data_IF_956213963336
#
_entry.id   IF_956213963336
#
_cell.length_a   1.000
_cell.length_b   1.000
_cell.length_c   1.000
_cell.angle_alpha   90.00
_cell.angle_beta   90.00
_cell.angle_gamma   90.00
#
_symmetry.space_group_name_H-M   'P 1'
#
loop_
_entity.id
_entity.type
_entity.pdbx_description
1 polymer ?
#
# COMPACT_ATOMS: atom_id res chain seq x y z
N UNK A 1 -3.82 15.16 1.43
CA UNK A 1 -4.86 15.45 -0.37
C UNK A 1 -6.36 15.14 0.22
N UNK A 2 -7.32 15.87 -0.26
CA UNK A 2 -8.49 15.84 -0.03
C UNK A 2 -9.30 14.71 -0.94
N UNK A 3 -10.01 13.70 -0.44
CA UNK A 3 -10.23 12.34 -0.42
C UNK A 3 -11.33 12.36 -2.04
N UNK A 4 -12.22 13.64 -1.95
CA UNK A 4 -12.73 13.64 -3.10
C UNK A 4 -12.30 13.80 -4.45
N UNK A 5 -10.90 14.56 -4.50
CA UNK A 5 -10.21 15.07 -6.01
C UNK A 5 -9.86 13.27 -6.22
N UNK A 6 -9.08 12.32 -5.15
CA UNK A 6 -8.53 11.31 -5.61
C UNK A 6 -9.69 10.19 -6.20
N UNK A 7 -10.87 10.21 -5.54
CA UNK A 7 -11.72 9.82 -5.94
C UNK A 7 -12.03 10.25 -7.38
N UNK A 8 -11.94 11.58 -7.71
CA UNK A 8 -12.74 11.80 -8.67
C UNK A 8 -11.67 11.41 -10.16
N UNK A 9 -10.51 11.82 -9.87
CA UNK A 9 -9.35 10.96 -11.35
C UNK A 9 -9.36 9.65 -10.82
N UNK A 10 -9.86 9.15 -10.13
CA UNK A 10 -10.02 7.19 -9.99
C UNK A 10 -11.31 6.70 -10.89
N UNK A 11 -12.26 7.46 -10.48
CA UNK A 11 -13.70 6.97 -11.86
C UNK A 11 -13.32 7.33 -13.19
N UNK A 12 -12.74 8.35 -13.63
CA UNK A 12 -12.40 9.12 -15.11
C UNK A 12 -11.14 8.05 -15.74
N UNK A 13 -10.34 7.75 -14.99
CA UNK A 13 -9.45 6.85 -15.11
C UNK A 13 -10.17 5.57 -15.49
N UNK A 14 -11.28 4.95 -14.82
CA UNK A 14 -12.21 4.00 -15.20
C UNK A 14 -12.91 3.68 -16.16
N UNK A 15 -13.54 4.73 -16.37
CA UNK A 15 -14.35 4.73 -17.21
C UNK A 15 -13.30 5.37 -19.12
N UNK A 16 -12.53 5.77 -19.00
CA UNK A 16 -11.18 5.92 -19.84
C UNK A 16 -11.15 4.25 -20.42
N UNK A 17 -10.61 3.34 -18.77
CA UNK A 17 -10.11 2.19 -19.72
C UNK A 17 -11.20 1.31 -19.97
N UNK A 18 -12.60 1.66 -19.31
CA UNK A 18 -13.69 0.87 -20.11
C UNK A 18 -13.79 1.05 -21.71
N UNK A 19 -14.13 2.51 -21.99
CA UNK A 19 -14.26 3.07 -23.34
C UNK A 19 -13.03 2.33 -24.04
N UNK A 20 -11.73 2.69 -23.85
CA UNK A 20 -10.78 1.76 -24.70
C UNK A 20 -10.46 0.34 -25.09
N UNK A 21 -11.05 -0.35 -23.96
CA UNK A 21 -11.11 -1.65 -23.74
C UNK A 21 -12.60 -2.47 -24.76
N UNK A 22 -13.67 -1.67 -24.61
CA UNK A 22 -14.64 -1.88 -25.47
C UNK A 22 -14.75 -1.71 -26.79
N UNK A 23 -13.68 -0.49 -27.22
CA UNK A 23 -13.45 -0.41 -28.47
C UNK A 23 -12.11 -1.72 -28.83
N UNK A 24 -11.43 -1.78 -28.11
CA UNK A 24 -10.14 -2.79 -29.03
C UNK A 24 -10.51 -3.98 -29.10
N UNK A 25 -11.45 -4.23 -27.87
CA UNK A 25 -12.21 -5.76 -27.40
C UNK A 25 -13.20 -6.13 -27.95
N UNK A 26 -13.89 -5.86 -29.39
CA UNK A 26 -15.50 -5.69 -29.72
C UNK A 26 -15.95 -7.04 -28.90
N UNK A 27 -15.25 -8.04 -29.41
CA UNK A 27 -16.24 -9.50 -29.25
C UNK A 27 -16.30 -9.73 -27.91
N UNK A 28 -15.35 -9.23 -26.94
CA UNK A 28 -15.84 -8.82 -25.39
C UNK A 28 -16.68 -8.39 -24.70
N UNK A 29 -17.50 -9.03 -23.99
CA UNK A 29 -18.44 -8.12 -23.17
C UNK A 29 -17.91 -7.35 -21.87
N UNK A 30 -17.39 -6.15 -22.03
CA UNK A 30 -16.87 -5.01 -21.25
C UNK A 30 -17.86 -4.99 -20.06
N UNK A 31 -17.31 -4.97 -18.61
CA UNK A 31 -18.44 -3.76 -17.98
C UNK A 31 -17.69 -2.78 -17.07
N UNK A 32 -18.54 -2.05 -15.96
CA UNK A 32 -17.78 -1.02 -15.60
C UNK A 32 -18.45 -1.16 -14.23
N UNK A 33 -17.49 -0.96 -12.69
CA UNK A 33 -18.01 -0.42 -11.59
C UNK A 33 -17.34 0.30 -11.58
N UNK A 34 -17.93 1.12 -10.34
CA UNK A 34 -16.76 2.03 -9.31
C UNK A 34 -17.30 2.71 -8.72
N UNK A 35 -16.77 3.80 -7.92
CA UNK A 35 -17.17 4.21 -6.31
C UNK A 35 -18.33 5.39 -6.42
N UNK A 36 -18.47 6.08 -7.47
CA UNK A 36 -19.91 6.84 -7.96
C UNK A 36 -21.46 6.29 -9.11
N UNK A 37 -21.26 5.36 -8.96
CA UNK A 37 -22.17 4.37 -9.32
C UNK A 37 -23.68 3.91 -8.20
N UNK A 38 -24.57 3.80 -8.67
CA UNK A 38 -25.50 3.71 -7.21
C UNK A 38 -25.40 2.10 -6.74
N UNK A 39 -25.79 1.69 -5.90
CA UNK A 39 -25.44 0.42 -5.33
C UNK A 39 -25.96 -0.78 -6.13
N UNK A 40 -27.56 -0.29 -6.44
CA UNK A 40 -27.90 -1.46 -7.38
C UNK A 40 -27.60 -1.48 -8.46
N UNK A 41 -26.52 -0.77 -9.06
CA UNK A 41 -25.93 -0.92 -10.39
C UNK A 41 -24.61 -1.70 -10.13
N UNK A 42 -24.36 -1.50 -9.13
CA UNK A 42 -22.91 -1.91 -8.96
C UNK A 42 -23.00 -3.42 -8.55
N UNK A 43 -24.25 -4.33 -8.09
CA UNK A 43 -24.56 -5.41 -7.42
C UNK A 43 -25.16 -5.89 -8.87
N UNK A 44 -25.68 -5.21 -9.93
CA UNK A 44 -26.02 -5.19 -11.08
C UNK A 44 -25.00 -5.98 -11.80
N UNK A 45 -23.95 -5.23 -11.85
CA UNK A 45 -22.69 -5.39 -13.07
C UNK A 45 -21.98 -6.42 -12.13
N UNK A 46 -21.26 -6.90 -10.74
CA UNK A 46 -21.16 -7.69 -10.38
C UNK A 46 -21.76 -8.87 -10.46
N UNK A 47 -23.28 -8.77 -10.13
CA UNK A 47 -23.86 -10.33 -10.65
C UNK A 47 -23.47 -10.64 -11.81
N UNK A 48 -23.88 -9.82 -12.81
CA UNK A 48 -23.17 -9.98 -14.39
C UNK A 48 -21.79 -10.93 -14.91
N UNK A 49 -21.01 -9.99 -14.14
CA UNK A 49 -19.67 -10.73 -14.41
C UNK A 49 -19.90 -12.34 -13.31
N UNK A 50 -20.12 -12.89 -12.50
CA UNK A 50 -20.38 -13.32 -11.95
C UNK A 50 -21.18 -14.66 -12.75
N UNK A 51 -22.16 -14.41 -13.35
CA UNK A 51 -22.78 -14.99 -14.33
C UNK A 51 -21.57 -15.41 -15.37
N UNK A 52 -21.27 -14.53 -15.86
CA UNK A 52 -20.23 -14.81 -17.50
C UNK A 52 -20.85 -13.97 -18.33
N UNK A 53 -21.65 -13.02 -18.00
CA UNK A 53 -22.67 -12.40 -19.06
C UNK A 53 -21.70 -10.87 -19.11
N UNK A 54 -20.73 -10.66 -18.21
CA UNK A 54 -19.61 -10.00 -18.74
C UNK A 54 -18.61 -10.51 -18.40
N UNK A 55 -17.62 -10.06 -19.06
CA UNK A 55 -16.25 -11.46 -19.13
C UNK A 55 -14.55 -10.87 -19.06
N UNK A 56 -15.19 -9.28 -19.29
CA UNK A 56 -14.26 -7.96 -18.65
C UNK A 56 -14.97 -7.10 -17.35
N UNK A 57 -14.80 -6.83 -16.07
CA UNK A 57 -14.80 -5.66 -15.30
C UNK A 57 -13.79 -4.93 -15.14
N UNK A 58 -14.39 -3.57 -15.70
CA UNK A 58 -13.04 -2.28 -15.18
C UNK A 58 -13.47 -2.07 -13.95
N UNK A 59 -12.46 -1.60 -13.23
CA UNK A 59 -13.13 -1.51 -11.85
C UNK A 59 -11.94 -0.52 -10.71
N UNK A 60 -12.72 0.35 -9.68
CA UNK A 60 -11.57 1.07 -8.93
C UNK A 60 -11.73 0.28 -7.97
N UNK A 61 -10.41 0.55 -6.74
CA UNK A 61 -9.65 0.00 -5.98
C UNK A 61 -10.58 0.38 -4.45
N UNK A 62 -11.60 1.39 -4.78
CA UNK A 62 -12.62 1.69 -3.72
C UNK A 62 -13.74 0.38 -3.79
N UNK A 63 -13.66 -0.63 -3.97
CA UNK A 63 -14.62 -1.65 -4.26
C UNK A 63 -14.00 -2.54 -3.30
N UNK A 64 -14.23 -2.23 -1.88
CA UNK A 64 -14.34 -3.18 -1.30
C UNK A 64 -15.25 -4.16 -0.93
N UNK A 65 -15.81 -4.61 -2.08
CA UNK A 65 -17.18 -5.37 -2.37
C UNK A 65 -16.30 -6.75 -2.54
N UNK A 66 -16.25 -7.85 -1.56
CA UNK A 66 -16.19 -9.06 -0.98
C UNK A 66 -16.42 -9.69 -2.57
N UNK A 67 -16.49 -10.16 -3.70
CA UNK A 67 -16.77 -10.30 -4.61
C UNK A 67 -15.52 -11.38 -4.92
N UNK A 68 -15.79 -12.76 -3.66
CA UNK A 68 -14.80 -13.73 -4.58
C UNK A 68 -15.56 -14.41 -5.89
N UNK A 69 -14.78 -14.12 -7.15
CA UNK A 69 -15.14 -14.48 -8.59
C UNK A 69 -14.18 -16.21 -8.67
N UNK A 70 -15.21 -17.07 -8.61
CA UNK A 70 -14.32 -18.44 -8.59
C UNK A 70 -13.83 -18.61 -10.25
N UNK A 71 -14.54 -18.16 -11.37
CA UNK A 71 -14.47 -17.74 -13.23
C UNK A 71 -13.60 -17.43 -13.01
N UNK A 72 -12.40 -16.02 -12.21
CA UNK A 72 -11.83 -14.88 -13.15
C UNK A 72 -10.60 -15.78 -12.47
N UNK A 73 -9.93 -16.06 -14.35
CA UNK A 73 -8.54 -16.08 -14.23
C UNK A 73 -7.52 -15.79 -14.25
N UNK A 74 -7.99 -13.85 -14.67
CA UNK A 74 -6.94 -12.93 -14.80
C UNK A 74 -7.03 -11.71 -13.85
N UNK A 75 -6.38 -11.10 -13.20
CA UNK A 75 -6.16 -10.29 -12.22
C UNK A 75 -5.30 -8.88 -13.25
N UNK A 76 -5.70 -8.07 -13.76
CA UNK A 76 -4.93 -6.72 -13.98
C UNK A 76 -4.76 -5.93 -13.29
N UNK A 77 -3.58 -5.55 -12.17
CA UNK A 77 -3.89 -4.03 -11.77
C UNK A 77 -3.04 -2.59 -11.82
N UNK A 78 -4.09 -1.84 -12.40
CA UNK A 78 -3.32 -0.97 -13.07
C UNK A 78 -2.40 0.15 -11.84
N UNK A 79 -1.20 1.00 -12.28
CA UNK A 79 -0.76 1.59 -10.92
C UNK A 79 -0.36 1.12 -9.97
N UNK A 80 0.00 -0.31 -9.95
CA UNK A 80 -0.15 -0.78 -8.46
C UNK A 80 1.38 -0.48 -8.08
N UNK A 81 2.20 0.64 -8.34
CA UNK A 81 3.02 1.38 -7.67
C UNK A 81 2.20 2.42 -6.40
N UNK A 82 1.14 2.52 -6.66
CA UNK A 82 0.56 3.31 -5.71
C UNK A 82 -0.12 2.67 -4.24
N UNK A 83 -0.33 1.15 -4.74
CA UNK A 83 -1.35 0.47 -3.97
C UNK A 83 -0.32 -0.05 -2.50
N UNK A 84 -0.87 -0.23 -1.52
CA UNK A 84 -0.19 -0.61 -0.54
C UNK A 84 -0.30 -2.36 -0.51
N UNK A 85 1.51 -2.93 -0.06
CA UNK A 85 1.32 -4.21 -0.48
C UNK A 85 0.09 -5.30 0.08
N UNK A 86 -0.71 -4.91 1.49
CA UNK A 86 -1.72 -5.50 1.94
C UNK A 86 -2.63 -5.30 0.63
N UNK A 87 -2.89 -4.42 0.38
CA UNK A 87 -4.27 -4.08 -0.61
C UNK A 87 -3.97 -5.07 -1.95
N UNK A 88 -2.15 -5.11 -2.35
CA UNK A 88 -2.35 -6.16 -4.00
C UNK A 88 -2.40 -7.42 -3.28
N UNK A 89 -2.08 -7.79 -1.90
CA UNK A 89 -2.18 -8.82 -1.68
C UNK A 89 -3.45 -9.74 -1.76
N UNK A 90 -4.33 -8.58 -1.08
CA UNK A 90 -6.06 -8.93 -0.98
C UNK A 90 -6.73 -8.95 -2.10
N UNK A 91 -6.13 -7.85 -3.06
CA UNK A 91 -6.81 -7.95 -4.90
C UNK A 91 -6.28 -9.25 -5.36
N UNK A 92 -5.23 -9.64 -5.34
CA UNK A 92 -4.32 -11.20 -5.85
C UNK A 92 -5.30 -12.41 -5.61
N UNK A 93 -5.30 -12.75 -4.08
CA UNK A 93 -6.38 -13.14 -3.71
C UNK A 93 -7.62 -13.50 -4.06
N UNK A 94 -8.25 -12.15 -4.64
CA UNK A 94 -9.83 -12.30 -5.49
C UNK A 94 -9.71 -13.13 -6.39
N UNK A 95 -8.49 -13.85 -6.76
CA UNK A 95 -8.52 -14.86 -8.24
C UNK A 95 -7.67 -16.27 -8.15
N UNK A 96 -7.79 -17.06 -8.56
CA UNK A 96 -7.50 -18.52 -8.65
C UNK A 96 -7.80 -19.25 -7.21
N UNK A 97 -9.23 -19.14 -6.77
CA UNK A 97 -9.76 -19.88 -5.80
C UNK A 97 -10.17 -21.13 -6.38
N UNK A 98 -10.71 -21.24 -7.98
CA UNK A 98 -11.46 -22.32 -8.44
C UNK A 98 -10.06 -23.18 -8.99
N UNK A 99 -10.10 -23.86 -9.81
CA UNK A 99 -9.58 -25.03 -10.42
C UNK A 99 -8.52 -24.48 -11.49
N UNK A 100 -8.73 -23.53 -12.03
CA UNK A 100 -8.38 -22.69 -13.58
C UNK A 100 -7.13 -21.81 -12.72
N UNK A 101 -6.13 -22.67 -13.59
CA UNK A 101 -4.45 -22.02 -13.30
C UNK A 101 -4.72 -19.53 -13.37
N UNK A 102 -4.83 -19.65 -12.72
CA UNK A 102 -4.51 -17.89 -12.13
C UNK A 102 -3.62 -16.77 -12.20
N UNK A 103 -3.56 -15.82 -13.63
CA UNK A 103 -2.38 -15.11 -13.40
C UNK A 103 -3.38 -13.50 -12.91
N UNK A 104 -1.95 -12.73 -12.32
CA UNK A 104 -2.29 -11.75 -11.80
C UNK A 104 -0.70 -10.88 -12.47
N UNK A 105 -1.41 -9.80 -12.73
CA UNK A 105 -0.75 -8.70 -13.99
C UNK A 105 -0.39 -7.25 -13.10
N UNK A 106 0.91 -7.10 -12.69
CA UNK A 106 0.99 -6.14 -12.03
C UNK A 106 1.31 -4.77 -12.92
N UNK A 107 0.58 -3.83 -13.41
CA UNK A 107 0.91 -2.84 -14.57
C UNK A 107 1.47 -1.42 -13.60
N UNK A 108 2.60 -1.12 -14.00
CA UNK A 108 2.87 0.11 -13.61
C UNK A 108 3.92 1.21 -14.47
N UNK A 109 3.56 2.55 -14.15
CA UNK A 109 4.86 3.64 -14.65
C UNK A 109 6.10 3.68 -14.01
N UNK A 110 6.91 3.65 -14.64
CA UNK A 110 8.10 3.92 -14.12
C UNK A 110 8.27 5.68 -14.72
N UNK A 111 9.40 5.76 -13.43
CA UNK A 111 10.57 5.44 -13.01
C UNK A 111 9.79 4.86 -11.43
N UNK A 112 9.98 3.65 -11.02
CA UNK A 112 9.42 2.96 -9.79
C UNK A 112 10.86 3.47 -8.78
N UNK A 113 10.17 3.80 -7.79
CA UNK A 113 11.18 3.98 -6.50
C UNK A 113 11.38 2.97 -5.54
N UNK A 114 12.40 3.35 -5.04
CA UNK A 114 13.09 1.84 -4.35
C UNK A 114 11.72 1.13 -3.29
N UNK A 115 11.00 2.09 -2.79
CA UNK A 115 9.78 1.06 -2.06
C UNK A 115 8.68 0.45 -2.66
N UNK A 116 8.51 1.52 -3.96
CA UNK A 116 7.67 0.50 -5.28
C UNK A 116 8.18 -0.68 -5.49
N UNK A 117 9.55 -0.40 -6.22
CA UNK A 117 9.68 -2.10 -6.85
C UNK A 117 10.36 -3.18 -5.31
N UNK A 118 10.62 -2.60 -4.38
CA UNK A 118 10.49 -3.73 -3.67
C UNK A 118 9.13 -4.24 -3.29
N UNK A 119 8.17 -3.83 -3.17
CA UNK A 119 6.51 -3.90 -2.58
C UNK A 119 6.06 -5.27 -3.94
N UNK A 120 6.38 -4.74 -5.12
CA UNK A 120 6.00 -5.63 -6.03
C UNK A 120 6.53 -6.50 -6.46
N UNK A 121 8.22 -6.84 -6.08
CA UNK A 121 9.00 -8.05 -6.15
C UNK A 121 8.79 -9.20 -4.85
N UNK A 122 8.26 -8.57 -3.59
CA UNK A 122 7.99 -9.45 -3.02
C UNK A 122 6.70 -10.06 -3.29
N UNK A 123 5.33 -9.07 -4.14
CA UNK A 123 4.61 -9.66 -4.86
C UNK A 123 4.54 -10.80 -5.81
N UNK A 124 5.81 -10.89 -6.56
CA UNK A 124 5.69 -11.52 -7.79
C UNK A 124 7.10 -12.72 -6.90
N UNK A 125 7.39 -13.06 -5.87
CA UNK A 125 8.09 -13.82 -5.40
C UNK A 125 7.76 -14.71 -4.34
N UNK A 126 6.88 -14.59 -3.82
CA UNK A 126 5.64 -15.13 -3.11
C UNK A 126 4.40 -15.46 -2.64
N UNK A 127 3.81 -15.93 -2.52
CA UNK A 127 2.21 -16.47 -2.58
C UNK A 127 2.04 -16.44 -1.14
N UNK A 128 2.96 -16.92 -0.05
CA UNK A 128 2.44 -16.83 1.17
C UNK A 128 2.44 -15.50 1.69
N UNK A 129 1.22 -15.73 2.59
CA UNK A 129 0.39 -13.97 3.10
C UNK A 129 1.37 -13.77 4.45
N UNK A 130 2.20 -14.88 5.39
CA UNK A 130 2.90 -14.40 6.80
C UNK A 130 4.41 -13.97 5.94
N UNK A 131 4.78 -14.17 5.03
CA UNK A 131 5.85 -13.54 4.45
C UNK A 131 5.73 -12.19 3.31
N UNK A 132 4.06 -11.94 3.22
CA UNK A 132 3.91 -10.81 2.66
C UNK A 132 4.00 -9.73 3.47
N UNK A 133 2.93 -10.44 4.93
CA UNK A 133 2.69 -9.54 5.86
C UNK A 133 4.11 -9.32 6.56
N UNK A 134 4.75 -9.82 6.89
CA UNK A 134 5.92 -9.52 7.60
C UNK A 134 7.32 -8.56 6.58
N UNK A 135 7.13 -8.73 5.20
CA UNK A 135 7.52 -8.31 4.65
C UNK A 135 6.91 -6.09 4.32
N UNK A 136 5.65 -6.45 4.52
CA UNK A 136 5.01 -5.76 4.74
C UNK A 136 5.01 -4.38 5.84
N UNK A 137 5.77 -5.07 6.77
CA UNK A 137 6.37 -4.84 8.56
C UNK A 137 7.49 -4.16 8.10
N UNK A 138 8.17 -4.75 7.69
CA UNK A 138 9.99 -4.42 7.26
C UNK A 138 9.67 -3.02 6.05
N UNK A 139 8.43 -2.97 5.26
CA UNK A 139 8.69 -1.84 4.21
C UNK A 139 8.14 -1.17 4.77
N UNK A 140 7.29 -0.73 6.02
CA UNK A 140 6.36 0.27 6.54
C UNK A 140 7.22 0.96 7.84
N UNK A 141 8.42 -0.08 8.20
CA UNK A 141 9.29 0.09 9.46
C UNK A 141 8.22 0.15 10.97
N UNK A 142 8.71 -0.24 11.93
CA UNK A 142 8.43 -0.36 13.31
C UNK A 142 7.46 1.03 13.75
N UNK A 143 7.66 2.11 13.06
CA UNK A 143 6.73 3.13 13.81
C UNK A 143 5.35 2.86 13.61
N UNK A 144 4.97 2.45 12.52
CA UNK A 144 3.89 2.11 12.06
C UNK A 144 2.68 0.98 12.61
N UNK A 145 3.31 0.22 13.62
CA UNK A 145 2.73 -0.80 14.02
C UNK A 145 1.40 -0.50 15.52
N UNK A 146 1.87 0.98 15.96
CA UNK A 146 1.04 1.51 16.59
C UNK A 146 0.07 2.14 16.64
N UNK A 147 -0.67 2.13 15.31
CA UNK A 147 -1.60 3.12 15.21
C UNK A 147 -1.79 3.95 15.17
N UNK A 148 -0.63 5.04 15.46
CA UNK A 148 -0.36 6.42 15.30
C UNK A 148 1.13 6.65 14.60
N UNK A 149 1.14 7.10 13.45
CA UNK A 149 2.40 8.26 13.09
C UNK A 149 2.21 9.31 14.00
N UNK A 150 2.89 8.78 15.10
CA UNK A 150 2.79 10.01 16.40
C UNK A 150 3.91 11.19 15.34
N UNK A 151 4.04 11.46 14.60
CA UNK A 151 3.88 12.91 14.22
C UNK A 151 4.69 13.66 15.53
N UNK A 152 5.86 13.50 15.56
CA UNK A 152 6.80 13.70 16.87
C UNK A 152 8.08 12.86 16.77
N UNK A 153 8.11 11.65 16.51
CA UNK A 153 9.51 10.84 16.78
C UNK A 153 10.65 11.61 15.87
N UNK A 154 11.62 11.53 15.95
CA UNK A 154 12.54 12.37 15.54
C UNK A 154 13.07 11.54 14.08
N UNK A 155 12.75 11.80 12.79
CA UNK A 155 14.18 11.08 12.04
C UNK A 155 15.30 10.69 12.61
N UNK A 156 15.85 9.93 13.14
CA UNK A 156 17.23 9.36 13.11
C UNK A 156 18.05 9.64 12.51
N UNK A 157 18.95 10.45 12.05
CA UNK A 157 20.07 10.50 10.59
C UNK A 157 20.73 8.91 10.86
N UNK A 158 20.93 8.22 11.66
CA UNK A 158 21.99 7.24 11.79
C UNK A 158 21.61 6.09 12.32
N UNK A 159 20.54 6.32 14.02
CA UNK A 159 20.06 5.53 14.77
C UNK A 159 18.99 4.67 13.84
N UNK A 160 18.51 3.55 13.82
CA UNK A 160 17.38 2.87 13.84
C UNK A 160 17.06 1.76 14.91
N UNK A 161 15.96 2.00 15.57
CA UNK A 161 15.77 1.83 16.81
C UNK A 161 15.54 -0.12 16.79
N UNK A 162 14.84 -0.41 15.86
CA UNK A 162 14.89 -1.72 15.84
C UNK A 162 15.83 -2.23 15.63
N UNK A 163 16.86 -1.77 14.47
CA UNK A 163 18.13 -2.56 14.46
C UNK A 163 18.87 -2.28 15.68
N UNK A 164 18.87 -1.25 16.29
CA UNK A 164 19.66 -1.14 17.58
C UNK A 164 19.25 -1.25 19.31
N UNK A 165 18.02 -2.10 18.88
CA UNK A 165 17.53 -2.33 19.92
C UNK A 165 18.21 -2.64 21.25
N UNK A 166 19.32 -3.89 20.92
CA UNK A 166 20.20 -4.67 21.50
C UNK A 166 21.14 -3.34 22.51
N UNK A 167 21.34 -2.21 21.76
CA UNK A 167 21.94 -1.53 22.31
C UNK A 167 21.56 -0.42 23.30
N UNK A 168 20.40 -0.04 23.34
CA UNK A 168 19.25 0.55 24.27
C UNK A 168 19.84 0.54 25.18
N UNK A 169 19.95 -0.30 25.83
CA UNK A 169 20.77 -0.35 27.36
C UNK A 169 21.69 0.32 27.83
N UNK A 170 22.78 -0.01 26.98
CA UNK A 170 24.04 0.28 26.86
C UNK A 170 24.05 2.04 26.77
N UNK A 171 23.14 2.49 25.56
CA UNK A 171 23.32 3.80 25.28
C UNK A 171 22.14 4.65 26.41
N UNK A 172 21.51 3.87 26.81
CA UNK A 172 21.13 5.11 28.69
C UNK A 172 21.99 5.19 29.57
N UNK A 173 22.87 4.29 29.91
CA UNK A 173 23.59 3.87 30.91
C UNK A 173 24.71 4.97 30.43
N UNK A 174 25.39 5.08 29.20
CA UNK A 174 26.21 5.97 28.89
C UNK A 174 25.51 7.40 28.32
N UNK A 175 24.18 8.01 28.17
CA UNK A 175 24.36 8.80 28.54
C UNK A 175 23.54 9.55 29.87
N UNK A 176 23.52 8.72 30.85
CA UNK A 176 23.21 9.08 32.04
C UNK A 176 24.80 9.35 32.47
N UNK A 177 25.80 8.85 32.62
CA UNK A 177 27.24 9.02 32.55
C UNK A 177 27.86 10.30 31.82
N UNK A 178 27.37 10.95 30.46
CA UNK A 178 27.16 11.51 30.13
C UNK A 178 27.23 13.04 30.64
N UNK A 179 25.52 12.74 31.40
CA UNK A 179 24.76 13.63 31.47
C UNK A 179 25.36 14.27 33.54
N UNK A 180 25.51 13.24 34.33
CA UNK A 180 26.56 13.46 35.24
C UNK A 180 27.87 13.90 35.27
N UNK A 181 28.92 13.46 34.37
CA UNK A 181 30.09 14.09 34.12
C UNK A 181 30.39 15.25 33.67
N UNK A 182 30.09 15.03 32.71
CA UNK A 182 30.17 16.07 31.53
C UNK A 182 28.86 16.75 31.45
N UNK A 183 27.68 17.72 31.72
CA UNK A 183 27.10 17.94 31.29
C UNK A 183 26.74 19.41 30.14
N UNK A 184 28.15 19.98 30.08
CA UNK A 184 28.34 20.76 29.04
C UNK A 184 28.70 20.31 27.62
N UNK A 185 29.37 18.64 27.51
CA UNK A 185 29.09 18.07 26.73
C UNK A 185 27.46 17.50 26.12
N UNK A 186 26.77 17.12 27.21
CA UNK A 186 26.03 16.58 26.83
C UNK A 186 24.93 17.29 26.36
N UNK A 187 25.00 18.73 26.81
CA UNK A 187 24.24 19.93 25.57
C UNK A 187 24.96 20.30 24.40
N UNK A 188 26.25 19.90 24.31
CA UNK A 188 26.63 20.45 22.49
C UNK A 188 25.99 19.01 21.60
N UNK A 189 26.34 18.34 22.22
CA UNK A 189 25.45 17.15 21.75
C UNK A 189 24.20 16.64 21.24
N UNK A 190 23.47 17.57 22.33
CA UNK A 190 21.94 17.65 21.60
C UNK A 190 21.46 18.52 20.87
N UNK A 191 22.49 19.86 21.59
CA UNK A 191 22.38 20.81 20.51
C UNK A 191 22.81 20.66 18.98
N UNK A 192 23.75 19.65 18.92
CA UNK A 192 24.53 19.71 17.34
C UNK A 192 23.82 19.04 16.23
N UNK A 193 22.80 17.72 17.34
CA UNK A 193 21.73 16.89 16.77
C UNK A 193 20.62 16.81 16.95
N UNK A 194 19.90 17.52 17.74
CA UNK A 194 18.55 17.94 18.48
C UNK A 194 17.89 19.69 17.49
N UNK A 195 19.27 20.12 17.78
CA UNK A 195 18.55 21.87 17.34
C UNK A 195 17.42 22.40 16.01
N UNK A 196 16.83 21.50 15.51
CA UNK A 196 15.94 21.58 14.59
C UNK A 196 14.66 21.56 15.39
N UNK A 197 14.72 20.87 16.44
CA UNK A 197 13.13 20.80 16.85
C UNK A 197 12.20 21.73 16.93
N UNK A 198 11.81 23.05 16.52
CA UNK A 198 11.12 23.95 16.34
C UNK A 198 10.26 23.73 15.07
N UNK A 199 10.43 22.35 14.42
CA UNK A 199 9.92 21.90 13.21
C UNK A 199 8.87 20.50 13.95
N UNK A 200 9.12 20.54 15.13
CA UNK A 200 8.55 19.08 15.92
C UNK A 200 8.02 19.41 17.26
N UNK A 201 7.41 20.56 17.65
CA UNK A 201 6.93 20.22 18.59
C UNK A 201 6.03 21.72 18.98
N UNK A 202 4.73 21.52 19.02
CA UNK A 202 3.21 22.69 19.58
C UNK A 202 2.70 20.94 19.48
N UNK A 203 3.11 20.49 20.88
CA UNK A 203 1.87 19.54 21.46
C UNK A 203 0.87 19.97 22.73
#
# INVERSE_FOLDING_TARGET
PLIDESETLDYQAAEKSYTMLTEALPDVRVGLVHGRMKPAEKERGMQAFKEGLIQLLVATTVIEVGVDVPNASLMIIENAERMGLSQLHQLRGRVGRGAIQSHCVLLYKPPLGRIAKSRLSVLRETNDGFVVAERDLELRGPGELLGTRQTGLPDYRVANLVRDAELMPRVQMAAETIRLEAPDNAAAIVRRWLADVNRYGKV
#
